data_IF_029792124250
#
_entry.id   IF_029792124250
#
_cell.length_a   1.000
_cell.length_b   1.000
_cell.length_c   1.000
_cell.angle_alpha   90.00
_cell.angle_beta   90.00
_cell.angle_gamma   90.00
#
_symmetry.space_group_name_H-M   'P 1'
#
loop_
_entity.id
_entity.type
_entity.pdbx_description
1 polymer ?
#
# COMPACT_ATOMS: atom_id res chain seq x y z
N UNK A 1 7.06 -21.96 -14.76
CA UNK A 1 7.17 -20.79 -14.77
C UNK A 1 7.85 -19.35 -14.90
N UNK A 2 7.40 -18.55 -15.07
CA UNK A 2 8.18 -16.98 -15.28
C UNK A 2 8.36 -16.00 -14.10
N UNK A 3 9.11 -16.48 -13.35
CA UNK A 3 9.25 -15.03 -11.79
C UNK A 3 9.97 -14.08 -11.77
N UNK A 4 9.79 -12.57 -11.41
CA UNK A 4 10.86 -11.76 -11.24
C UNK A 4 11.11 -12.02 -10.33
N UNK A 5 12.54 -12.72 -10.07
CA UNK A 5 14.09 -12.82 -8.99
C UNK A 5 15.02 -12.25 -8.76
N UNK A 6 15.78 -12.38 -7.48
CA UNK A 6 17.18 -11.59 -7.41
C UNK A 6 17.75 -12.45 -6.33
N UNK A 7 19.07 -13.08 -6.88
CA UNK A 7 19.85 -13.84 -5.91
C UNK A 7 20.91 -12.86 -4.77
N UNK A 8 20.93 -11.67 -4.84
CA UNK A 8 21.81 -10.73 -3.68
C UNK A 8 20.96 -9.54 -3.63
N UNK A 9 20.94 -9.47 -2.75
CA UNK A 9 21.02 -7.26 -2.36
C UNK A 9 20.97 -6.24 -3.34
N UNK A 10 20.50 -5.22 -4.25
CA UNK A 10 20.74 -4.40 -4.59
C UNK A 10 19.84 -3.75 -5.39
N UNK A 11 20.53 -2.65 -6.61
CA UNK A 11 19.68 -1.91 -6.95
C UNK A 11 18.79 -2.77 -7.98
N UNK A 12 18.06 -2.03 -8.82
CA UNK A 12 16.82 -3.09 -10.35
C UNK A 12 17.80 -3.99 -11.05
N UNK A 13 19.30 -3.52 -10.83
CA UNK A 13 20.18 -4.53 -11.77
C UNK A 13 20.19 -5.99 -11.42
N UNK A 14 20.28 -6.21 -10.31
CA UNK A 14 19.89 -7.62 -9.60
C UNK A 14 18.77 -8.20 -10.21
N UNK A 15 17.72 -7.44 -10.76
CA UNK A 15 16.37 -8.02 -11.03
C UNK A 15 16.59 -8.87 -11.91
N UNK A 16 15.71 -10.35 -11.96
CA UNK A 16 16.04 -11.09 -13.58
C UNK A 16 14.72 -11.85 -13.43
N UNK A 17 14.71 -12.44 -14.67
CA UNK A 17 13.58 -13.13 -14.51
C UNK A 17 14.11 -14.62 -14.58
N UNK A 18 13.83 -15.67 -13.91
CA UNK A 18 13.59 -16.58 -13.49
C UNK A 18 12.57 -17.61 -13.78
N UNK A 19 13.59 -19.00 -14.38
CA UNK A 19 12.30 -19.52 -14.32
C UNK A 19 12.22 -20.88 -13.32
N UNK A 20 11.10 -21.08 -12.91
CA UNK A 20 10.52 -21.68 -11.57
C UNK A 20 9.79 -22.70 -11.59
N UNK A 21 9.43 -23.75 -11.54
CA UNK A 21 8.52 -24.82 -11.03
C UNK A 21 7.25 -23.90 -10.80
N UNK A 22 6.24 -24.47 -11.63
CA UNK A 22 4.68 -23.89 -11.03
C UNK A 22 4.17 -24.68 -9.87
N UNK A 23 4.06 -24.21 -8.71
CA UNK A 23 3.74 -24.24 -7.28
C UNK A 23 2.11 -25.11 -7.53
N UNK A 24 2.22 -25.97 -6.54
CA UNK A 24 1.20 -26.96 -6.41
C UNK A 24 0.27 -26.14 -5.02
N UNK A 25 -1.15 -26.53 -5.17
CA UNK A 25 -1.79 -26.23 -4.21
C UNK A 25 -1.94 -27.35 -3.04
N UNK A 26 -2.36 -26.77 -1.66
CA UNK A 26 -2.85 -27.29 -0.76
C UNK A 26 -4.09 -27.02 -0.09
N UNK A 27 -4.46 -27.86 0.85
CA UNK A 27 -6.39 -28.27 1.07
C UNK A 27 -6.68 -27.07 0.93
N UNK A 28 -5.84 -25.52 1.55
CA UNK A 28 -6.38 -24.36 2.11
C UNK A 28 -6.27 -23.18 0.79
N UNK A 29 -5.63 -23.94 -0.42
CA UNK A 29 -5.14 -22.79 -1.02
C UNK A 29 -5.51 -22.86 -2.48
N UNK A 30 -5.61 -21.93 -2.77
CA UNK A 30 -5.54 -21.57 -4.22
C UNK A 30 -4.36 -21.34 -5.61
N UNK A 31 -4.30 -21.62 -6.59
CA UNK A 31 -3.41 -21.41 -7.49
C UNK A 31 -4.01 -20.08 -8.26
N UNK A 32 -3.21 -18.93 -8.33
CA UNK A 32 -3.97 -17.69 -9.27
C UNK A 32 -2.76 -17.91 -10.46
N UNK A 33 -3.22 -17.68 -11.52
CA UNK A 33 -2.87 -17.57 -12.76
C UNK A 33 -2.99 -15.88 -12.87
N UNK A 34 -2.11 -15.23 -12.68
CA UNK A 34 -1.75 -13.80 -12.76
C UNK A 34 -1.73 -12.98 -13.51
N UNK A 35 -2.50 -12.23 -14.17
CA UNK A 35 -2.89 -11.22 -15.15
C UNK A 35 -1.94 -9.99 -15.00
N UNK A 36 -1.83 -9.56 -13.27
CA UNK A 36 -1.25 -8.05 -13.26
C UNK A 36 -0.65 -8.66 -11.66
N UNK A 37 0.58 -7.37 -11.25
CA UNK A 37 0.59 -7.30 -10.20
C UNK A 37 1.53 -5.64 -10.06
N UNK A 38 1.34 -5.53 -8.46
CA UNK A 38 1.36 -3.88 -8.73
C UNK A 38 2.52 -4.10 -7.66
N UNK A 39 3.47 -2.37 -7.87
CA UNK A 39 4.52 -2.13 -7.26
C UNK A 39 4.40 -1.33 -5.76
N UNK A 40 4.97 -1.77 -4.98
CA UNK A 40 5.24 -0.78 -3.75
C UNK A 40 6.93 -0.50 -2.87
N UNK A 41 6.38 0.54 -2.07
CA UNK A 41 8.12 0.54 -1.92
C UNK A 41 8.87 -0.08 -0.50
N UNK A 42 7.90 -1.16 -0.57
CA UNK A 42 8.23 -2.22 0.41
C UNK A 42 9.14 -3.34 -0.64
N UNK A 43 8.87 -3.72 -1.87
CA UNK A 43 9.67 -4.54 -2.76
C UNK A 43 11.18 -4.15 -2.96
N UNK A 44 11.26 -2.65 -2.96
CA UNK A 44 12.81 -2.31 -3.13
C UNK A 44 13.34 -2.11 -2.05
N UNK A 45 12.55 -1.59 -0.58
CA UNK A 45 13.24 -1.35 0.15
C UNK A 45 14.00 -2.85 0.89
N UNK A 46 13.41 -3.97 0.37
CA UNK A 46 13.67 -5.65 0.87
C UNK A 46 14.37 -5.94 -0.20
N UNK A 47 14.49 -5.53 -1.27
CA UNK A 47 15.59 -5.73 -2.44
C UNK A 47 16.77 -5.09 -1.99
N UNK A 48 16.89 -3.81 -1.48
CA UNK A 48 17.95 -3.78 -1.44
C UNK A 48 18.52 -3.86 -0.46
N UNK A 49 17.99 -4.44 0.54
CA UNK A 49 18.51 -5.51 2.30
C UNK A 49 18.26 -3.89 3.30
N UNK A 50 17.32 -3.14 3.35
CA UNK A 50 16.83 -1.94 4.15
C UNK A 50 16.01 -3.26 5.40
N UNK A 51 15.39 -4.03 4.52
CA UNK A 51 14.74 -4.78 5.41
C UNK A 51 15.45 -6.63 6.00
N UNK A 52 16.54 -6.40 5.56
CA UNK A 52 17.01 -7.75 5.64
C UNK A 52 17.06 -8.11 7.32
N UNK A 53 17.32 -7.79 8.36
CA UNK A 53 16.87 -8.11 9.45
C UNK A 53 15.26 -9.03 9.78
N UNK A 54 14.27 -8.85 8.89
CA UNK A 54 12.60 -9.38 8.85
C UNK A 54 12.61 -10.43 7.68
N UNK A 55 13.50 -9.82 6.17
CA UNK A 55 13.14 -10.50 5.53
C UNK A 55 13.90 -11.53 5.07
N UNK A 56 15.60 -11.66 5.74
CA UNK A 56 16.52 -12.51 5.72
C UNK A 56 17.42 -12.50 4.33
N UNK A 57 18.35 -13.68 4.47
CA UNK A 57 19.34 -13.40 3.68
C UNK A 57 19.23 -14.57 2.53
N UNK A 58 18.32 -15.48 2.92
CA UNK A 58 18.21 -16.61 1.88
C UNK A 58 17.45 -16.70 0.33
N UNK A 59 18.90 -16.66 -0.71
CA UNK A 59 17.89 -16.42 -2.04
C UNK A 59 17.25 -17.77 -2.93
N UNK A 60 17.18 -17.69 -3.85
CA UNK A 60 16.45 -16.66 -4.88
C UNK A 60 15.42 -16.15 -3.72
N UNK A 61 15.01 -14.87 -4.00
CA UNK A 61 14.06 -13.61 -3.68
C UNK A 61 13.42 -13.62 -4.95
N UNK A 62 11.53 -13.95 -4.76
CA UNK A 62 10.92 -13.40 -5.64
C UNK A 62 10.58 -11.91 -5.14
N UNK A 63 9.78 -10.63 -5.89
CA UNK A 63 9.03 -10.05 -5.30
C UNK A 63 7.98 -9.42 -5.49
N UNK A 64 7.48 -8.52 -5.38
CA UNK A 64 6.14 -8.43 -4.96
C UNK A 64 5.61 -8.60 -4.41
N UNK A 65 4.17 -8.27 -3.51
CA UNK A 65 3.02 -8.51 -2.70
C UNK A 65 1.72 -8.92 -3.15
N UNK A 66 0.89 -7.72 -3.79
CA UNK A 66 0.12 -7.76 -4.78
C UNK A 66 -0.17 -8.56 -5.87
N UNK A 67 -1.00 -8.58 -6.26
CA UNK A 67 -1.26 -9.87 -7.23
C UNK A 67 -3.32 -9.66 -7.63
N UNK A 68 -3.30 -9.51 -9.11
CA UNK A 68 -4.87 -10.04 -10.06
C UNK A 68 -4.74 -10.71 -11.04
N UNK A 69 -5.51 -11.95 -10.90
CA UNK A 69 -5.76 -12.68 -11.95
C UNK A 69 -6.42 -13.85 -12.03
N UNK A 70 -6.84 -15.11 -12.41
CA UNK A 70 -7.87 -15.84 -12.22
C UNK A 70 -7.26 -17.25 -11.95
N UNK A 71 -8.13 -18.09 -10.72
CA UNK A 71 -8.16 -19.43 -9.93
C UNK A 71 -7.49 -20.04 -11.21
N UNK A 72 -6.93 -21.04 -11.39
CA UNK A 72 -6.59 -22.21 -11.84
C UNK A 72 -6.55 -23.61 -11.36
N UNK A 73 -6.55 -23.30 -10.18
CA UNK A 73 -6.69 -24.72 -9.27
C UNK A 73 -7.12 -24.30 -7.68
N UNK A 74 -8.09 -25.13 -7.07
CA UNK A 74 -8.54 -25.04 -5.62
C UNK A 74 -7.83 -26.18 -5.10
N UNK A 75 -7.83 -25.95 -3.53
CA UNK A 75 -7.71 -26.87 -2.52
C UNK A 75 -8.85 -27.72 -2.17
N UNK A 76 -8.91 -28.83 -1.67
CA UNK A 76 -9.93 -29.40 -0.80
C UNK A 76 -10.91 -29.25 -0.46
N UNK A 77 -10.50 -27.95 0.28
CA UNK A 77 -10.65 -27.25 2.20
C UNK A 77 -11.40 -25.89 1.33
N UNK A 78 -11.07 -25.55 -0.06
CA UNK A 78 -11.58 -23.83 -0.11
C UNK A 78 -12.91 -24.11 -0.39
N UNK A 79 -13.82 -23.33 -0.24
CA UNK A 79 -15.08 -22.77 -0.54
C UNK A 79 -15.19 -21.23 -0.93
N UNK A 80 -16.30 -21.21 -1.52
CA UNK A 80 -16.75 -19.61 -2.32
C UNK A 80 -15.92 -19.09 -2.94
N UNK A 81 -15.08 -20.09 -3.59
CA UNK A 81 -14.18 -19.70 -4.57
C UNK A 81 -14.39 -21.27 -6.11
N UNK A 82 -14.37 -20.70 -7.54
CA UNK A 82 -14.16 -21.58 -8.24
C UNK A 82 -13.07 -21.59 -8.98
N UNK A 83 -12.65 -22.93 -10.19
CA UNK A 83 -11.55 -22.16 -11.31
C UNK A 83 -12.33 -21.41 -12.17
N UNK A 84 -11.58 -20.52 -12.49
CA UNK A 84 -12.10 -19.46 -13.54
C UNK A 84 -12.42 -18.22 -12.79
N UNK A 85 -12.58 -17.82 -11.36
CA UNK A 85 -13.24 -17.04 -10.85
C UNK A 85 -11.82 -15.63 -11.04
N UNK A 86 -12.55 -14.57 -11.87
CA UNK A 86 -11.55 -13.61 -11.26
C UNK A 86 -11.25 -13.13 -9.84
N UNK A 87 -9.81 -13.21 -9.66
CA UNK A 87 -9.47 -12.68 -7.87
C UNK A 87 -8.58 -10.96 -8.33
N UNK A 88 -8.03 -10.84 -7.23
CA UNK A 88 -7.06 -9.86 -6.19
C UNK A 88 -6.87 -10.68 -4.83
N UNK A 89 -5.58 -10.48 -4.55
CA UNK A 89 -5.19 -10.62 -3.54
C UNK A 89 -3.64 -10.33 -3.00
N UNK A 90 -2.92 -11.11 -1.90
CA UNK A 90 -1.48 -10.57 -1.17
C UNK A 90 -1.14 -11.82 -0.54
N UNK A 91 -0.23 -11.94 -0.50
CA UNK A 91 0.83 -12.93 -0.58
C UNK A 91 1.05 -12.88 1.37
N UNK A 92 1.00 -13.89 1.76
CA UNK A 92 0.95 -14.38 2.77
C UNK A 92 2.18 -13.45 3.89
N UNK A 93 3.38 -13.76 3.04
CA UNK A 93 4.62 -13.31 3.94
C UNK A 93 5.01 -11.60 3.19
N UNK A 94 4.22 -11.01 3.38
CA UNK A 94 5.22 -9.96 2.72
C UNK A 94 6.90 -9.80 2.66
N UNK A 95 7.69 -10.20 3.69
CA UNK A 95 8.96 -10.55 3.64
C UNK A 95 9.95 -11.13 2.95
N UNK A 96 8.83 -12.28 2.37
CA UNK A 96 9.73 -13.90 2.15
C UNK A 96 8.94 -13.94 1.11
N UNK A 97 7.94 -14.03 0.56
CA UNK A 97 7.10 -14.95 -0.92
C UNK A 97 6.70 -13.10 -1.62
N UNK A 98 6.75 -13.58 -2.86
CA UNK A 98 6.58 -13.00 -4.46
C UNK A 98 5.45 -12.91 -5.09
N UNK A 99 4.78 -12.13 -5.22
CA UNK A 99 3.72 -12.39 -6.57
C UNK A 99 3.87 -11.79 -7.69
N UNK A 100 5.34 -10.88 -8.12
CA UNK A 100 5.47 -10.81 -9.62
C UNK A 100 5.85 -12.33 -10.37
N UNK A 101 5.18 -12.87 -10.45
CA UNK A 101 5.53 -14.33 -11.49
C UNK A 101 4.07 -14.46 -12.02
N UNK A 102 3.94 -15.49 -13.62
CA UNK A 102 3.45 -16.15 -13.35
C UNK A 102 1.96 -16.95 -12.65
N UNK A 103 2.51 -17.37 -12.04
CA UNK A 103 1.50 -18.29 -11.05
C UNK A 103 1.79 -17.83 -9.47
N UNK A 104 0.92 -17.64 -8.82
CA UNK A 104 1.04 -17.55 -7.17
C UNK A 104 0.15 -18.56 -6.27
N UNK A 105 0.81 -19.09 -5.26
CA UNK A 105 -0.18 -19.96 -4.37
C UNK A 105 -0.31 -18.83 -3.27
N UNK A 106 -1.77 -18.89 -2.96
CA UNK A 106 -2.10 -18.03 -1.27
C UNK A 106 -3.58 -19.50 -0.98
N UNK A 107 -3.04 -19.04 0.85
CA UNK A 107 -4.38 -18.92 1.53
C UNK A 107 -5.32 -18.52 0.90
N UNK A 108 -7.07 -19.23 0.47
CA UNK A 108 -7.99 -18.75 -0.16
C UNK A 108 -8.80 -17.65 0.86
N UNK A 109 -8.09 -17.36 2.17
CA UNK A 109 -8.19 -16.12 3.12
C UNK A 109 -7.33 -14.68 2.58
N UNK A 110 -7.05 -15.09 1.87
CA UNK A 110 -5.78 -13.98 1.05
C UNK A 110 -6.66 -13.56 -0.23
N UNK A 111 -7.35 -13.60 -0.35
CA UNK A 111 -7.84 -13.73 -2.05
C UNK A 111 -9.65 -12.99 -1.77
N UNK A 112 -9.53 -12.44 -3.13
CA UNK A 112 -11.29 -11.70 -2.95
C UNK A 112 -11.40 -11.85 -4.25
N UNK A 113 -12.59 -12.14 -4.71
CA UNK A 113 -13.54 -11.38 -6.18
C UNK A 113 -12.97 -9.98 -6.44
N UNK A 114 -13.14 -10.09 -7.70
CA UNK A 114 -12.57 -9.04 -8.46
C UNK A 114 -13.70 -8.46 -8.93
N UNK A 115 -14.38 -6.92 -8.61
CA UNK A 115 -15.24 -6.37 -9.18
C UNK A 115 -14.97 -5.88 -11.00
N UNK A 116 -16.06 -6.57 -11.19
CA UNK A 116 -16.09 -6.44 -12.84
C UNK A 116 -15.99 -5.47 -13.08
N UNK A 117 -16.08 -3.93 -12.90
CA UNK A 117 -15.85 -2.58 -13.33
C UNK A 117 -14.48 -2.41 -13.71
N UNK A 118 -13.78 -2.97 -13.26
CA UNK A 118 -12.17 -2.39 -12.54
C UNK A 118 -11.51 -3.73 -13.32
N UNK A 119 -10.40 -3.19 -13.90
CA UNK A 119 -9.50 -3.98 -14.97
C UNK A 119 -8.16 -5.28 -13.59
N UNK A 120 -7.39 -5.78 -14.40
CA UNK A 120 -6.38 -6.52 -13.15
C UNK A 120 -5.42 -5.72 -12.83
N UNK A 121 -5.02 -4.64 -13.42
CA UNK A 121 -4.05 -3.60 -13.08
C UNK A 121 -4.67 -3.05 -11.51
N UNK A 122 -5.64 -2.63 -11.86
CA UNK A 122 -6.65 -1.82 -10.74
C UNK A 122 -6.98 -2.82 -9.37
N UNK A 123 -7.53 -3.92 -9.82
CA UNK A 123 -7.39 -4.87 -8.45
C UNK A 123 -6.39 -4.92 -8.29
N UNK A 124 -5.46 -5.82 -8.86
CA UNK A 124 -3.88 -5.92 -8.00
C UNK A 124 -3.11 -3.94 -7.66
N UNK A 125 -3.95 -3.29 -7.59
CA UNK A 125 -3.64 -1.97 -7.14
C UNK A 125 -4.29 -1.71 -5.45
N UNK A 126 -5.28 -3.01 -4.87
CA UNK A 126 -5.91 -2.04 -3.85
C UNK A 126 -4.47 -2.92 -2.51
N UNK A 127 -4.77 -4.34 -2.82
CA UNK A 127 -4.05 -5.59 -1.14
C UNK A 127 -3.59 -4.21 -0.29
N UNK A 128 -2.36 -4.11 -0.49
CA UNK A 128 -0.97 -3.43 0.55
C UNK A 128 -1.49 -2.15 0.77
N UNK A 129 -1.63 -1.58 -0.37
CA UNK A 129 -2.45 0.24 0.23
C UNK A 129 -3.53 0.71 1.20
N UNK A 130 -4.79 -0.46 0.31
CA UNK A 130 -6.10 -0.06 0.88
C UNK A 130 -5.96 -1.26 2.16
N UNK A 131 -5.38 -1.65 2.59
CA UNK A 131 -5.39 -2.38 3.45
C UNK A 131 -4.37 -1.68 4.61
N UNK A 132 -3.81 -1.08 4.20
CA UNK A 132 -3.05 0.17 5.17
C UNK A 132 -3.66 1.44 4.95
N UNK A 133 -4.66 1.74 4.19
CA UNK A 133 -5.15 2.60 4.70
C UNK A 133 -6.73 2.69 5.91
N UNK A 134 -7.28 1.44 5.43
CA UNK A 134 -8.54 1.46 6.87
C UNK A 134 -7.36 0.72 7.99
N UNK A 135 -6.44 0.48 8.04
CA UNK A 135 -5.63 0.59 9.33
C UNK A 135 -5.52 1.71 10.00
N UNK A 136 -4.92 2.47 8.94
CA UNK A 136 -4.60 4.08 9.52
C UNK A 136 -6.03 4.56 10.09
N UNK A 137 -6.91 4.30 9.13
CA UNK A 137 -8.54 4.76 10.11
C UNK A 137 -8.53 4.59 11.14
N UNK A 138 -8.48 3.09 11.46
CA UNK A 138 -8.84 2.51 12.78
C UNK A 138 -7.86 3.01 13.88
N UNK A 139 -6.32 3.25 13.46
CA UNK A 139 -5.56 3.86 14.35
C UNK A 139 -6.13 5.42 14.72
N UNK A 140 -6.74 6.01 13.90
CA UNK A 140 -7.34 7.49 14.11
C UNK A 140 -8.07 7.19 15.24
N UNK A 141 -8.19 6.40 15.65
CA UNK A 141 -9.81 6.31 16.86
C UNK A 141 -11.13 7.15 16.10
N UNK A 142 -11.79 7.69 16.92
CA UNK A 142 -12.68 8.59 16.94
C UNK A 142 -12.65 9.52 15.80
N UNK A 143 -12.87 9.64 14.58
CA UNK A 143 -13.25 10.53 13.26
C UNK A 143 -14.80 10.94 13.70
N UNK A 144 -14.78 12.56 13.55
CA UNK A 144 -16.08 13.24 13.21
C UNK A 144 -15.98 14.60 12.14
N UNK A 145 -16.75 15.29 12.10
CA UNK A 145 -17.23 16.37 10.89
C UNK A 145 -16.21 17.71 11.87
N UNK A 146 -15.99 17.38 12.97
CA UNK A 146 -14.89 18.34 13.98
C UNK A 146 -13.32 18.33 14.06
N UNK A 147 -12.95 17.09 13.13
CA UNK A 147 -11.82 16.42 13.40
C UNK A 147 -10.83 16.84 12.40
N UNK A 148 -10.05 17.71 12.43
CA UNK A 148 -8.96 18.16 11.41
C UNK A 148 -7.84 17.24 11.20
N UNK A 149 -7.48 16.90 9.66
CA UNK A 149 -6.51 16.06 9.53
C UNK A 149 -5.80 16.48 8.44
N UNK A 150 -4.28 16.13 8.44
CA UNK A 150 -3.27 16.68 7.26
C UNK A 150 -2.70 15.05 6.98
N UNK A 151 -2.95 15.31 5.63
CA UNK A 151 -2.34 14.07 5.02
C UNK A 151 -1.17 14.45 3.97
N UNK A 152 0.26 14.33 4.45
CA UNK A 152 1.10 14.35 3.68
C UNK A 152 1.58 13.35 2.73
N UNK A 153 1.62 13.41 1.74
CA UNK A 153 2.07 12.15 0.42
C UNK A 153 0.70 12.46 0.45
N UNK A 154 -0.51 13.00 -0.43
CA UNK A 154 -1.61 12.59 -0.01
C UNK A 154 -2.21 11.87 -1.67
N UNK A 155 -1.77 12.00 -2.83
CA UNK A 155 -1.74 11.74 -4.18
C UNK A 155 -0.43 10.36 -4.41
N UNK A 156 -0.26 9.97 -3.55
CA UNK A 156 0.57 8.74 -3.56
C UNK A 156 -0.51 7.39 -3.56
N UNK A 157 -0.28 6.50 -3.69
CA UNK A 157 -1.02 5.54 -3.74
C UNK A 157 -2.27 5.38 -2.33
N UNK A 158 -1.39 4.84 -1.33
CA UNK A 158 -1.88 4.73 0.43
C UNK A 158 -2.69 6.34 0.11
N UNK A 159 -2.31 7.47 -0.28
CA UNK A 159 -3.14 8.88 -0.08
C UNK A 159 -4.61 8.74 -0.85
N UNK A 160 -4.69 8.16 -1.95
CA UNK A 160 -5.36 7.71 -2.91
C UNK A 160 -7.27 6.91 -2.19
N UNK A 161 -6.42 6.21 -1.24
CA UNK A 161 -7.50 5.26 -0.65
C UNK A 161 -7.78 6.01 0.82
N UNK A 162 -6.71 6.62 1.33
CA UNK A 162 -7.16 7.17 2.67
C UNK A 162 -7.83 7.96 2.20
N UNK A 163 -7.57 9.38 1.55
CA UNK A 163 -9.09 10.37 1.36
C UNK A 163 -10.10 10.42 1.01
N UNK A 164 -10.31 8.91 -0.08
CA UNK A 164 -11.51 8.37 -0.43
C UNK A 164 -12.42 7.87 1.09
N UNK A 165 -11.71 6.98 1.51
CA UNK A 165 -12.12 6.28 2.61
C UNK A 165 -12.67 7.74 3.94
N UNK A 166 -12.03 8.12 4.02
CA UNK A 166 -12.20 10.24 4.91
C UNK A 166 -13.37 10.44 4.65
N UNK A 167 -13.60 10.39 3.58
CA UNK A 167 -14.79 10.87 3.08
C UNK A 167 -16.24 10.66 4.42
N UNK A 168 -16.33 9.60 4.46
CA UNK A 168 -17.59 9.25 4.94
C UNK A 168 -17.77 9.71 6.51
N UNK A 169 -16.13 9.96 6.95
CA UNK A 169 -16.54 10.70 8.28
C UNK A 169 -16.62 12.26 8.13
N UNK A 170 -16.58 13.15 7.23
CA UNK A 170 -16.89 14.45 7.02
C UNK A 170 -15.73 15.03 7.73
N UNK A 171 -14.99 14.51 8.10
CA UNK A 171 -13.80 15.59 8.64
C UNK A 171 -13.67 15.92 7.70
N UNK A 172 -12.72 17.38 7.84
CA UNK A 172 -11.71 18.46 7.47
C UNK A 172 -10.68 17.64 6.94
N UNK A 173 -10.04 17.34 5.57
CA UNK A 173 -9.07 17.10 5.82
C UNK A 173 -7.93 18.14 4.35
N UNK A 174 -6.78 18.20 4.94
CA UNK A 174 -5.70 19.13 4.66
C UNK A 174 -5.26 17.88 3.45
N UNK A 175 -4.71 18.11 2.39
CA UNK A 175 -3.75 17.26 1.79
C UNK A 175 -2.47 18.00 1.61
N UNK A 176 -1.37 17.31 1.36
CA UNK A 176 -0.11 17.83 0.72
C UNK A 176 0.04 16.75 -0.15
N UNK A 177 0.64 17.73 -1.20
CA UNK A 177 0.31 17.56 -2.73
C UNK A 177 1.36 18.61 -3.56
N UNK A 178 1.84 17.88 -5.05
CA UNK A 178 2.33 18.77 -5.64
C UNK A 178 1.98 19.27 -6.64
N UNK A 179 1.56 20.20 -7.33
CA UNK A 179 0.93 21.14 -8.50
C UNK A 179 0.29 19.83 -9.04
N UNK A 180 0.77 18.85 -9.70
CA UNK A 180 0.29 18.30 -10.48
C UNK A 180 -0.82 17.05 -9.64
N UNK A 181 -0.47 16.94 -8.48
CA UNK A 181 -1.82 16.01 -7.94
C UNK A 181 -2.81 16.69 -7.07
N UNK A 182 -2.79 18.12 -7.24
CA UNK A 182 -4.00 19.33 -6.59
C UNK A 182 -5.68 18.72 -7.09
N UNK A 183 -5.62 18.79 -8.19
CA UNK A 183 -6.86 17.85 -8.57
C UNK A 183 -7.50 16.85 -8.30
N UNK A 184 -6.58 15.85 -8.19
CA UNK A 184 -6.35 14.44 -7.56
C UNK A 184 -6.98 14.65 -5.97
N UNK A 185 -6.37 15.13 -5.32
CA UNK A 185 -6.32 15.04 -4.14
C UNK A 185 -8.05 15.88 -3.66
N UNK A 186 -8.52 16.78 -4.83
CA UNK A 186 -9.70 17.52 -4.23
C UNK A 186 -10.79 16.52 -5.33
N UNK A 187 -10.57 15.40 -5.77
CA UNK A 187 -11.01 14.68 -6.75
C UNK A 187 -11.81 13.59 -5.53
N UNK A 188 -10.53 12.98 -4.86
CA UNK A 188 -10.34 11.86 -3.74
C UNK A 188 -10.85 12.58 -2.33
N UNK A 189 -11.64 13.73 -1.98
CA UNK A 189 -11.96 14.51 -1.23
C UNK A 189 -10.91 15.38 0.37
N UNK A 190 -10.21 15.77 -0.20
CA UNK A 190 -9.59 17.07 0.07
C UNK A 190 -10.28 17.69 -0.13
N UNK A 191 -10.38 18.82 1.39
CA UNK A 191 -11.07 20.24 1.40
C UNK A 191 -10.48 20.93 1.47
N UNK A 192 -8.62 21.11 1.50
CA UNK A 192 -8.15 22.21 1.18
C UNK A 192 -6.47 21.18 1.20
N UNK A 193 -5.82 21.78 -0.33
CA UNK A 193 -4.35 21.12 -1.21
C UNK A 193 -3.31 22.13 -0.82
N UNK A 194 -2.55 21.71 -0.06
CA UNK A 194 -0.94 22.23 0.13
C UNK A 194 -0.17 22.32 -1.27
N UNK A 195 -0.22 22.84 -1.93
CA UNK A 195 1.44 22.85 -3.03
C UNK A 195 2.52 22.28 -2.12
N UNK A 196 3.20 21.40 -2.00
CA UNK A 196 4.70 21.39 -1.50
C UNK A 196 5.81 21.68 -2.26
N UNK A 197 5.44 22.29 -3.48
CA UNK A 197 6.61 22.95 -4.66
C UNK A 197 6.71 24.26 -3.97
N UNK A 198 5.38 25.11 -3.40
CA UNK A 198 5.65 26.33 -3.89
C UNK A 198 5.23 27.03 -2.56
N UNK A 199 4.86 26.13 -1.79
CA UNK A 199 4.68 26.50 -0.22
C UNK A 199 5.04 25.51 1.59
N UNK A 200 5.82 25.67 2.27
CA UNK A 200 6.55 24.94 3.59
C UNK A 200 4.94 24.60 4.09
N UNK A 201 3.86 22.95 4.08
CA UNK A 201 2.79 22.74 5.26
C UNK A 201 3.85 23.23 6.96
N UNK A 202 4.74 23.14 7.30
CA UNK A 202 5.45 23.31 8.67
C UNK A 202 5.65 24.68 9.28
N UNK A 203 5.23 25.91 7.79
CA UNK A 203 5.46 26.95 8.09
C UNK A 203 4.24 27.82 8.72
N UNK A 204 3.03 26.75 8.27
CA UNK A 204 1.83 27.57 8.69
C UNK A 204 0.93 27.50 10.00
N UNK A 205 0.22 28.18 10.52
CA UNK A 205 -0.24 28.60 11.67
C UNK A 205 -1.24 27.59 11.78
N UNK A 206 -1.82 26.97 10.64
CA UNK A 206 -2.86 25.59 11.05
C UNK A 206 -2.72 24.71 11.77
N UNK A 207 -3.37 24.59 12.81
CA UNK A 207 -2.80 23.00 13.47
C UNK A 207 -3.68 21.87 13.54
N UNK A 208 -3.25 20.47 13.40
CA UNK A 208 -4.34 19.36 13.05
C UNK A 208 -4.60 18.24 14.71
N UNK A 209 -5.49 17.66 14.04
CA UNK A 209 -5.76 16.89 16.03
C UNK A 209 -5.30 15.40 15.08
N UNK A 210 -5.00 14.85 14.07
CA UNK A 210 -4.48 14.00 12.86
C UNK A 210 -3.84 14.54 11.93
N UNK A 211 -2.48 14.09 12.01
CA UNK A 211 -1.56 14.57 10.94
C UNK A 211 -0.94 12.82 10.52
N UNK A 212 -0.98 12.26 9.41
CA UNK A 212 -0.05 11.06 8.92
C UNK A 212 0.95 11.86 7.59
N UNK A 213 1.71 10.76 7.90
CA UNK A 213 3.18 11.15 7.03
C UNK A 213 3.20 10.10 5.82
N UNK A 214 2.26 10.02 4.48
CA UNK A 214 2.59 8.88 4.07
C UNK A 214 3.79 8.72 2.95
N UNK A 215 4.23 10.34 2.92
CA UNK A 215 5.53 10.45 2.39
C UNK A 215 7.31 10.14 2.95
N UNK A 216 7.34 10.11 4.33
CA UNK A 216 8.12 9.77 5.04
C UNK A 216 9.44 10.88 5.10
N UNK A 217 8.77 11.95 4.82
CA UNK A 217 9.47 13.08 4.54
C UNK A 217 9.66 14.07 5.91
N UNK A 218 8.14 13.87 6.52
CA UNK A 218 8.24 15.46 7.49
C UNK A 218 8.76 14.54 8.96
N UNK A 219 8.19 13.20 9.47
CA UNK A 219 8.15 12.80 10.62
C UNK A 219 8.58 13.45 11.68
N UNK A 220 8.06 12.75 12.81
CA UNK A 220 7.42 13.53 14.25
C UNK A 220 7.88 14.79 14.70
N UNK A 221 9.01 14.48 14.74
CA UNK A 221 9.71 15.62 15.48
C UNK A 221 9.22 17.10 14.65
N UNK A 222 9.62 17.25 13.49
CA UNK A 222 8.87 17.85 12.32
C UNK A 222 7.18 18.61 12.80
N UNK A 223 7.07 17.77 12.59
CA UNK A 223 5.06 17.34 12.36
C UNK A 223 4.49 18.20 13.74
N UNK A 224 5.74 17.97 15.07
CA UNK A 224 4.53 18.81 16.21
C UNK A 224 4.33 20.39 16.01
N UNK A 225 5.35 20.92 15.33
CA UNK A 225 5.11 21.98 15.05
C UNK A 225 3.44 22.84 14.78
N UNK A 226 2.48 21.67 13.93
CA UNK A 226 1.42 21.53 13.56
C UNK A 226 0.78 20.50 13.94
N UNK A 227 0.48 20.36 15.11
CA UNK A 227 -0.18 19.08 15.63
C UNK A 227 -1.03 20.12 16.95
N UNK A 228 -2.37 19.68 17.24
CA UNK A 228 -2.68 20.30 18.31
C UNK A 228 -2.44 20.23 19.47
N UNK A 229 -2.54 20.48 20.88
CA UNK A 229 -1.77 19.69 22.36
C UNK A 229 -1.89 18.38 22.33
N UNK A 230 -3.20 18.04 22.19
CA UNK A 230 -3.95 16.73 21.93
C UNK A 230 -4.47 16.40 20.45
N UNK A 231 -3.24 15.35 20.02
CA UNK A 231 -3.25 15.05 18.83
C UNK A 231 -2.21 13.84 18.08
N UNK A 232 -2.96 13.30 17.28
CA UNK A 232 -1.95 12.17 17.01
C UNK A 232 -0.61 12.48 15.47
N UNK A 233 0.00 12.01 15.29
CA UNK A 233 0.79 11.53 14.73
C UNK A 233 0.91 10.15 14.12
N UNK A 234 0.45 9.48 12.76
CA UNK A 234 0.77 8.43 12.40
C UNK A 234 1.77 8.13 11.21
N UNK A 235 2.42 7.21 11.74
CA UNK A 235 3.71 6.80 10.73
C UNK A 235 3.53 5.50 10.35
N UNK A 236 3.22 5.55 8.71
CA UNK A 236 3.10 3.83 8.55
C UNK A 236 4.74 3.49 7.62
N UNK A 237 5.67 4.04 7.60
CA UNK A 237 6.95 4.04 7.17
C UNK A 237 8.04 4.27 8.44
N UNK A 238 7.95 3.52 9.72
CA UNK A 238 8.79 3.74 10.78
C UNK A 238 9.90 3.15 10.59
N UNK A 239 11.15 3.34 11.22
CA UNK A 239 12.44 3.02 11.20
C UNK A 239 12.33 1.77 12.44
N UNK A 240 12.69 1.12 12.30
CA UNK A 240 12.66 -0.33 13.38
C UNK A 240 12.77 0.48 14.73
N UNK A 241 13.48 1.31 15.24
CA UNK A 241 13.88 1.97 16.29
C UNK A 241 12.58 2.91 16.53
N UNK A 242 12.05 3.55 16.11
CA UNK A 242 10.76 4.04 16.20
C UNK A 242 9.80 3.61 16.65
N UNK A 243 9.50 2.16 17.00
CA UNK A 243 8.24 1.39 17.24
C UNK A 243 8.69 1.47 18.89
N UNK A 244 9.95 0.60 19.40
CA UNK A 244 9.63 0.62 20.97
C UNK A 244 9.90 2.38 21.31
N UNK A 245 10.39 3.33 20.87
CA UNK A 245 10.50 4.55 21.36
C UNK A 245 9.23 5.32 21.69
N UNK A 246 8.46 5.43 20.46
CA UNK A 246 6.83 5.28 19.90
C UNK A 246 6.15 5.29 21.26
N UNK A 247 6.46 4.28 21.58
CA UNK A 247 5.62 3.53 22.37
C UNK A 247 6.00 4.24 24.23
N UNK A 248 7.25 4.06 24.02
CA UNK A 248 7.63 4.86 25.45
C UNK A 248 7.48 6.08 25.45
N UNK A 249 7.64 7.22 24.59
CA UNK A 249 7.45 8.51 24.44
C UNK A 249 6.23 8.78 24.55
N UNK A 250 5.23 8.04 24.44
CA UNK A 250 4.11 8.05 24.36
C UNK A 250 3.20 8.19 25.50
N UNK A 251 3.83 7.89 26.73
CA UNK A 251 3.70 7.73 28.05
C UNK A 251 3.74 9.29 28.52
N UNK A 252 4.29 9.88 28.01
CA UNK A 252 4.87 11.01 28.35
C UNK A 252 4.38 12.31 27.63
N UNK A 253 3.69 12.24 26.69
CA UNK A 253 3.25 13.40 25.59
C UNK A 253 1.98 13.48 25.54
N UNK A 254 1.04 14.13 25.46
CA UNK A 254 -0.23 14.18 24.39
C UNK A 254 -0.25 13.86 23.18
N UNK A 255 0.88 14.42 22.26
CA UNK A 255 1.05 14.36 21.13
C UNK A 255 1.89 13.00 20.76
N UNK A 256 1.16 12.47 20.48
CA UNK A 256 1.01 10.63 20.04
C UNK A 256 1.83 10.34 19.24
N UNK A 257 2.60 9.75 18.96
CA UNK A 257 3.30 8.98 17.76
C UNK A 257 2.59 7.69 17.45
N UNK A 258 1.96 7.25 16.42
CA UNK A 258 1.28 6.03 16.57
C UNK A 258 1.65 5.44 15.21
N UNK A 259 2.55 4.28 15.11
CA UNK A 259 2.78 3.28 14.04
C UNK A 259 1.68 2.74 13.60
N UNK A 260 1.98 3.28 12.09
CA UNK A 260 0.73 2.06 11.12
C UNK A 260 1.36 0.78 10.75
N UNK A 261 1.23 -0.39 11.59
CA UNK A 261 1.68 -1.68 10.60
C UNK A 261 0.32 -2.26 10.28
N UNK A 262 -0.15 -2.65 8.98
CA UNK A 262 -1.01 -3.54 8.28
C UNK A 262 -0.47 -5.04 8.17
N UNK A 263 -1.19 -5.91 8.36
CA UNK A 263 -1.13 -7.16 8.25
C UNK A 263 -1.88 -7.75 7.54
N UNK A 264 -1.81 -9.07 6.45
CA UNK A 264 -2.09 -9.57 5.52
C UNK A 264 -3.59 -9.78 6.28
N UNK A 265 -5.01 -10.15 5.32
CA UNK A 265 -5.54 -11.26 5.70
C UNK A 265 -6.89 -10.47 7.52
N UNK A 266 -6.84 -9.33 7.27
CA UNK A 266 -7.66 -8.84 8.47
C UNK A 266 -8.82 -8.63 7.88
N UNK A 267 -9.87 -8.34 8.44
CA UNK A 267 -11.50 -7.48 8.32
C UNK A 267 -11.39 -6.43 7.67
N UNK A 268 -10.60 -6.05 6.87
CA UNK A 268 -10.17 -4.90 5.88
C UNK A 268 -10.98 -4.68 4.90
N UNK A 269 -11.26 -6.31 4.14
CA UNK A 269 -11.85 -6.03 3.23
C UNK A 269 -13.18 -5.72 2.75
N UNK A 270 -14.14 -6.40 3.77
CA UNK A 270 -15.27 -5.42 3.30
C UNK A 270 -15.62 -4.28 3.52
N UNK A 271 -14.69 -3.31 4.04
CA UNK A 271 -14.74 -2.01 4.16
C UNK A 271 -14.40 -1.43 2.37
N UNK A 272 -13.18 -1.79 2.03
CA UNK A 272 -12.55 -2.07 0.39
C UNK A 272 -13.13 -2.19 -0.54
N UNK A 273 -13.78 -3.42 -0.15
CA UNK A 273 -14.63 -3.78 -1.42
C UNK A 273 -16.25 -3.59 -1.55
N UNK A 274 -16.78 -3.09 -0.37
CA UNK A 274 -17.81 -1.85 -0.40
C UNK A 274 -17.43 -0.81 -1.01
N UNK A 275 -16.23 -0.03 -0.55
CA UNK A 275 -16.05 1.28 -1.50
C UNK A 275 -15.42 1.20 -3.01
N UNK A 276 -14.76 -0.28 -3.08
CA UNK A 276 -14.61 -0.77 -4.56
C UNK A 276 -15.55 -0.12 -5.68
N UNK A 277 -16.99 -2.01 -4.75
CA UNK A 277 -18.31 -1.35 -5.39
C UNK A 277 -19.26 0.35 -5.53
N UNK A 278 -18.75 0.74 -4.36
CA UNK A 278 -19.54 2.25 -4.65
C UNK A 278 -18.78 3.20 -5.87
N UNK A 279 -17.78 2.60 -6.16
CA UNK A 279 -16.86 3.77 -7.05
C UNK A 279 -15.74 4.13 -6.63
N UNK A 280 -15.15 4.07 -5.79
CA UNK A 280 -13.62 4.63 -5.32
C UNK A 280 -12.99 4.05 -6.45
N UNK A 281 -12.00 5.23 -6.67
CA UNK A 281 -11.27 5.72 -7.93
C UNK A 281 -9.97 4.89 -7.57
N UNK A 282 -9.61 4.02 -8.35
CA UNK A 282 -7.79 3.36 -8.37
C UNK A 282 -7.56 4.46 -9.36
N UNK A 283 -6.80 4.82 -9.28
CA UNK A 283 -5.51 5.27 -10.26
C UNK A 283 -4.08 4.47 -10.55
N UNK A 284 -4.20 4.15 -11.59
CA UNK A 284 -2.94 3.31 -12.23
C UNK A 284 -1.81 4.51 -12.94
N UNK A 285 -0.89 5.05 -12.35
CA UNK A 285 -0.67 6.09 -13.31
C UNK A 285 0.26 5.37 -14.61
N UNK A 286 0.59 4.51 -14.45
CA UNK A 286 1.76 3.47 -15.60
C UNK A 286 1.46 2.14 -15.44
N UNK A 287 0.72 1.78 -16.78
CA UNK A 287 0.93 0.12 -16.66
C UNK A 287 2.33 -0.49 -17.55
N UNK A 288 3.17 -1.05 -17.23
CA UNK A 288 4.20 -2.02 -18.05
C UNK A 288 3.73 -3.46 -18.29
N UNK A 289 4.47 -3.77 -19.56
CA UNK A 289 5.16 -5.05 -19.85
C UNK A 289 5.60 -5.75 -18.38
N UNK A 290 5.38 -7.65 -18.76
CA UNK A 290 6.70 -8.60 -17.68
C UNK A 290 7.74 -7.75 -18.33
N UNK A 291 8.33 -7.97 -19.24
CA UNK A 291 9.45 -7.63 -20.03
C UNK A 291 10.02 -6.32 -19.32
N UNK A 292 9.30 -5.48 -19.21
CA UNK A 292 9.69 -3.94 -18.54
C UNK A 292 10.01 -3.91 -17.55
N UNK A 293 10.03 -5.05 -16.50
CA UNK A 293 9.82 -5.18 -14.79
C UNK A 293 10.94 -3.86 -14.69
N UNK A 294 12.50 -4.12 -15.33
CA UNK A 294 13.35 -3.24 -14.75
C UNK A 294 13.44 -1.74 -14.71
N UNK A 295 12.46 -1.16 -15.84
CA UNK A 295 11.77 0.41 -15.98
C UNK A 295 10.51 0.54 -15.14
N UNK A 296 10.05 -0.76 -14.87
CA UNK A 296 8.62 -0.67 -14.34
C UNK A 296 9.24 0.12 -12.53
N UNK A 297 10.13 -0.66 -11.93
CA UNK A 297 10.96 -0.92 -10.82
C UNK A 297 11.88 0.75 -10.44
N UNK A 298 12.48 1.07 -11.64
CA UNK A 298 13.23 2.48 -11.72
C UNK A 298 12.54 3.65 -11.43
N UNK A 299 11.04 4.04 -12.55
CA UNK A 299 10.01 4.56 -12.62
C UNK A 299 9.33 4.59 -11.14
N UNK A 300 8.96 3.64 -10.66
CA UNK A 300 8.40 3.32 -8.94
C UNK A 300 9.41 3.62 -8.27
N UNK A 301 10.48 3.70 -7.75
CA UNK A 301 12.02 4.13 -7.18
C UNK A 301 12.08 5.47 -7.43
N UNK A 302 12.10 6.18 -8.47
CA UNK A 302 12.15 7.23 -8.84
C UNK A 302 11.01 8.28 -8.06
N UNK A 303 9.75 7.88 -7.82
CA UNK A 303 8.88 8.86 -7.54
C UNK A 303 8.37 9.85 -8.25
N UNK A 304 7.13 10.48 -7.49
CA UNK A 304 6.74 11.61 -7.99
C UNK A 304 5.25 11.49 -9.31
N UNK A 305 5.22 10.44 -8.96
CA UNK A 305 4.11 9.54 -9.86
C UNK A 305 2.63 9.84 -8.84
N UNK A 306 1.48 9.89 -9.81
CA UNK A 306 -0.16 9.48 -8.92
C UNK A 306 -0.74 8.55 -8.80
N UNK A 307 -1.24 8.20 -7.51
CA UNK A 307 -1.80 6.56 -7.69
C UNK A 307 -0.54 5.49 -7.74
N UNK A 308 -0.63 4.25 -8.73
CA UNK A 308 0.23 3.31 -8.54
C UNK A 308 0.63 2.79 -9.94
N UNK A 309 1.94 1.68 -9.73
CA UNK A 309 2.28 1.66 -11.01
C UNK A 309 1.81 0.05 -10.65
N UNK A 310 1.50 -0.51 -12.22
CA UNK A 310 1.59 -2.26 -12.06
C UNK A 310 1.97 -2.67 -13.62
N UNK A 311 2.29 -3.72 -13.43
CA UNK A 311 2.85 -4.99 -14.36
C UNK A 311 1.59 -5.76 -14.79
N UNK A 312 1.85 -6.21 -16.30
CA UNK A 312 0.70 -7.11 -16.35
C UNK A 312 1.66 -8.00 -17.39
N UNK A 313 0.87 -9.33 -17.31
CA UNK A 313 1.84 -10.47 -17.59
C UNK A 313 0.82 -11.20 -19.11
#
# INVERSE_FOLDING_TARGET
MKAIAYNNFGNTDVLQISEQAKPSVQSNQVLVRVKAFSINPMDWKIRKGEMKLMSGSKFPKNTGADFAGIIEAIGSSVSGFKIGDEVFGIVKNLMKEGASSEYVVVPSSLIWKKPEKISFAQAASIPVVGTAAVTAIEKMGKINPQTTILVNGATGAFGMFLLQLLKQYGAEVTAVASSKGIEYAEKWGANKVIDYTKENVLLQKTTYDIVIDLSGKMGYKNAKAIMKPKSLFLNPTPLPIEIPLSLLKNLFTAKKHVIVLSSPGTNYTDVLLNAVKNGLDIEVNKVFSFEQYKEAYQYAEKGGYIGKIAIEI
#
